data_IF_735019991682
#
_entry.id   IF_735019991682
#
_cell.length_a   1.000
_cell.length_b   1.000
_cell.length_c   1.000
_cell.angle_alpha   90.00
_cell.angle_beta   90.00
_cell.angle_gamma   90.00
#
_symmetry.space_group_name_H-M   'P 1'
#
loop_
_entity.id
_entity.type
_entity.pdbx_description
1 polymer ?
#
# COMPACT_ATOMS: atom_id res chain seq x y z
N UNK A 1 5.06 -65.20 -15.96
CA UNK A 1 5.32 -65.14 -14.52
C UNK A 1 6.61 -64.25 -14.08
N UNK A 2 6.49 -63.32 -13.41
CA UNK A 2 5.78 -61.83 -12.73
C UNK A 2 6.30 -60.59 -13.17
N UNK A 3 5.42 -59.23 -13.56
CA UNK A 3 5.28 -58.23 -13.12
C UNK A 3 5.30 -58.10 -11.85
N UNK A 4 6.11 -56.49 -11.27
CA UNK A 4 5.60 -56.13 -10.68
C UNK A 4 6.10 -54.24 -10.23
N UNK A 5 5.60 -53.65 -10.42
CA UNK A 5 5.13 -51.95 -9.87
C UNK A 5 7.16 -51.45 -9.55
N UNK A 6 7.45 -50.31 -10.14
CA UNK A 6 7.94 -48.96 -9.46
C UNK A 6 7.24 -47.85 -9.56
N UNK A 7 5.59 -47.87 -8.93
CA UNK A 7 5.25 -46.77 -8.53
C UNK A 7 5.64 -45.77 -7.06
N UNK A 8 6.89 -45.29 -7.60
CA UNK A 8 7.26 -44.40 -6.40
C UNK A 8 6.10 -43.19 -6.15
N UNK A 9 5.51 -43.30 -5.02
CA UNK A 9 4.77 -42.50 -4.50
C UNK A 9 5.03 -40.77 -4.23
N UNK A 10 4.26 -40.15 -4.72
CA UNK A 10 3.95 -38.82 -4.95
C UNK A 10 3.63 -38.41 -3.51
N UNK A 11 3.90 -38.06 -2.58
CA UNK A 11 3.55 -37.56 -1.52
C UNK A 11 2.75 -36.02 -1.88
N UNK A 12 1.42 -36.57 -1.41
CA UNK A 12 0.50 -35.47 -1.05
C UNK A 12 1.35 -34.56 -0.38
N UNK A 13 1.78 -33.46 -1.03
CA UNK A 13 2.17 -32.07 -0.38
C UNK A 13 0.95 -31.31 -0.01
N UNK A 14 0.02 -31.64 0.94
CA UNK A 14 -1.08 -30.93 1.45
C UNK A 14 -1.43 -29.27 0.33
N UNK A 15 -2.33 -29.36 -0.07
CA UNK A 15 -2.87 -27.86 -0.39
C UNK A 15 -2.92 -26.68 -0.08
N UNK A 16 -2.45 -27.21 1.41
CA UNK A 16 -2.13 -25.83 2.70
C UNK A 16 -0.89 -25.12 2.41
N UNK A 17 0.20 -25.79 1.89
CA UNK A 17 1.29 -25.18 2.08
C UNK A 17 1.77 -24.31 1.20
N UNK A 18 1.02 -24.63 -0.19
CA UNK A 18 1.17 -23.97 -1.68
C UNK A 18 0.29 -22.43 -1.48
N UNK A 19 -0.96 -22.81 -0.56
CA UNK A 19 -1.52 -21.65 -0.55
C UNK A 19 -0.90 -19.83 0.45
N UNK A 20 -0.25 -20.66 1.47
CA UNK A 20 0.55 -19.62 2.40
C UNK A 20 1.25 -19.05 1.28
N UNK A 21 2.49 -19.55 0.04
CA UNK A 21 2.90 -19.12 -0.50
C UNK A 21 2.49 -18.41 -1.88
N UNK A 22 1.33 -18.55 -2.37
CA UNK A 22 0.23 -17.72 -3.49
C UNK A 22 -0.69 -16.30 -2.58
N UNK A 23 -0.59 -15.90 -1.37
CA UNK A 23 -1.04 -15.18 -0.93
C UNK A 23 -0.54 -13.81 -1.67
N UNK A 24 -1.57 -12.95 -1.86
CA UNK A 24 -0.86 -11.61 -2.08
C UNK A 24 -0.42 -10.71 -0.88
N UNK A 25 0.70 -10.43 -0.85
CA UNK A 25 1.27 -9.29 0.19
C UNK A 25 0.40 -8.72 0.82
N UNK A 26 0.02 -8.41 2.32
CA UNK A 26 -0.89 -7.93 3.08
C UNK A 26 -0.13 -6.19 2.62
N UNK A 27 -1.58 -5.37 2.79
CA UNK A 27 -1.05 -4.16 2.01
C UNK A 27 -1.14 -3.19 3.62
N UNK A 28 -0.51 -2.36 4.03
CA UNK A 28 -0.43 -1.61 4.82
C UNK A 28 -0.72 -0.19 5.00
N UNK A 29 -2.06 0.55 5.41
CA UNK A 29 -2.53 1.81 5.40
C UNK A 29 -3.08 2.10 6.78
N UNK A 30 -3.03 3.58 6.86
CA UNK A 30 -4.10 4.19 8.27
C UNK A 30 -5.46 3.42 7.67
N UNK A 31 -5.64 3.24 9.27
CA UNK A 31 -7.22 2.61 9.34
C UNK A 31 -8.53 3.87 9.25
N UNK A 32 -9.29 3.55 8.57
CA UNK A 32 -10.59 4.42 8.39
C UNK A 32 -11.02 4.85 9.93
N UNK A 33 -11.95 5.68 9.63
CA UNK A 33 -13.50 5.41 10.84
C UNK A 33 -14.18 4.57 10.74
N UNK A 34 -14.62 3.95 9.66
CA UNK A 34 -15.31 2.87 9.61
C UNK A 34 -14.65 0.90 10.13
N UNK A 35 -13.43 1.24 10.51
CA UNK A 35 -12.83 -0.07 10.19
C UNK A 35 -12.60 -0.07 12.23
N UNK A 36 -12.91 0.93 12.74
CA UNK A 36 -12.53 0.93 14.86
C UNK A 36 -13.27 -0.24 15.25
N UNK A 37 -14.53 -0.79 14.69
CA UNK A 37 -15.21 -1.46 15.18
C UNK A 37 -14.65 -3.03 14.82
N UNK A 38 -14.17 -3.23 14.09
CA UNK A 38 -13.38 -4.20 13.24
C UNK A 38 -12.45 -4.74 14.01
N UNK A 39 -11.32 -3.39 14.41
CA UNK A 39 -10.24 -3.13 15.15
C UNK A 39 -10.20 -3.47 16.83
N UNK A 40 -11.43 -2.97 17.06
CA UNK A 40 -12.24 -3.36 18.38
C UNK A 40 -12.13 -4.62 18.63
N UNK A 41 -12.73 -6.06 17.82
CA UNK A 41 -13.26 -7.17 18.03
C UNK A 41 -11.75 -7.81 17.66
N UNK A 42 -10.71 -7.77 16.83
CA UNK A 42 -9.38 -7.88 16.84
C UNK A 42 -8.43 -7.93 18.43
N UNK A 43 -8.43 -6.82 18.76
CA UNK A 43 -7.88 -6.18 19.80
C UNK A 43 -8.28 -7.52 21.01
N UNK A 44 -9.63 -7.53 21.41
CA UNK A 44 -10.32 -8.11 22.09
C UNK A 44 -10.45 -9.28 22.09
N UNK A 45 -9.63 -10.04 21.10
CA UNK A 45 -9.42 -11.51 20.60
C UNK A 45 -8.08 -11.85 21.07
N UNK A 46 -7.24 -10.93 20.71
CA UNK A 46 -6.16 -10.59 21.09
C UNK A 46 -6.05 -10.34 22.90
N UNK A 47 -6.77 -10.61 23.37
CA UNK A 47 -6.87 -10.05 24.74
C UNK A 47 -6.40 -9.01 25.33
N UNK A 48 -6.50 -7.75 24.23
CA UNK A 48 -5.87 -6.37 24.38
C UNK A 48 -6.94 -5.22 25.10
N UNK A 49 -6.40 -3.83 25.67
CA UNK A 49 -7.79 -2.93 25.59
C UNK A 49 -8.20 -2.42 24.23
N UNK A 50 -9.39 -1.93 24.37
CA UNK A 50 -10.06 -1.22 22.97
C UNK A 50 -10.87 0.06 24.11
N UNK A 51 -11.29 0.21 24.77
CA UNK A 51 -12.46 1.12 25.79
C UNK A 51 -12.11 2.48 25.40
N UNK A 52 -10.47 2.96 24.97
CA UNK A 52 -9.99 3.96 24.80
C UNK A 52 -9.67 4.63 22.87
N UNK A 53 -10.17 3.55 22.10
CA UNK A 53 -9.69 3.68 20.86
C UNK A 53 -10.67 4.93 20.13
N UNK A 54 -11.27 5.75 20.08
CA UNK A 54 -12.36 6.69 19.88
C UNK A 54 -11.72 7.48 20.37
N UNK A 55 -11.28 7.93 21.24
CA UNK A 55 -10.97 9.17 22.76
C UNK A 55 -9.62 9.44 22.70
N UNK A 56 -8.51 8.63 22.12
CA UNK A 56 -7.18 8.77 22.75
C UNK A 56 -6.44 9.49 21.62
N UNK A 57 -6.83 10.17 20.20
CA UNK A 57 -6.36 10.47 19.75
C UNK A 57 -5.24 9.69 18.88
N UNK A 58 -5.43 8.23 19.02
CA UNK A 58 -4.89 7.40 18.16
C UNK A 58 -4.63 6.87 16.86
N UNK A 59 -3.48 7.25 16.40
CA UNK A 59 -3.40 6.97 14.83
C UNK A 59 -2.88 5.21 14.64
N UNK A 60 -4.03 4.70 13.90
CA UNK A 60 -4.22 2.98 14.42
C UNK A 60 -3.77 2.72 12.58
N UNK A 61 -2.61 2.15 12.05
CA UNK A 61 -1.94 1.49 11.04
C UNK A 61 -2.64 0.02 10.77
N UNK A 62 -2.82 -0.84 9.64
CA UNK A 62 -3.69 -1.68 9.99
C UNK A 62 -3.09 -2.44 8.57
N UNK A 63 -3.06 -3.85 8.49
CA UNK A 63 -2.62 -4.67 7.98
C UNK A 63 -4.13 -5.24 7.04
N UNK A 64 -4.33 -5.49 5.87
CA UNK A 64 -5.41 -6.14 5.10
C UNK A 64 -4.83 -7.01 3.86
N UNK A 65 -5.73 -8.19 3.42
CA UNK A 65 -4.93 -8.53 2.88
C UNK A 65 -6.50 -9.05 1.76
N UNK A 66 -7.07 -8.73 0.73
CA UNK A 66 -8.37 -9.25 -0.18
C UNK A 66 -9.42 -8.59 0.79
N UNK A 67 -9.60 -7.22 1.56
CA UNK A 67 -10.38 -6.91 2.13
C UNK A 67 -10.46 -7.24 3.57
N UNK A 68 -9.79 -8.32 4.32
CA UNK A 68 -9.81 -8.84 5.13
C UNK A 68 -8.78 -8.37 6.02
N UNK A 69 -9.36 -7.45 7.50
CA UNK A 69 -8.34 -7.30 8.54
C UNK A 69 -7.33 -8.69 9.02
N UNK A 70 -6.02 -8.41 9.07
CA UNK A 70 -5.00 -9.43 9.35
C UNK A 70 -4.22 -8.61 10.58
N UNK A 71 -4.23 -7.52 10.91
CA UNK A 71 -3.75 -7.36 12.14
C UNK A 71 -3.25 -5.36 12.43
N UNK A 72 -3.04 -4.93 13.28
CA UNK A 72 -3.10 -3.43 13.73
C UNK A 72 -1.97 -3.00 14.64
N UNK A 73 -1.67 -1.81 14.24
CA UNK A 73 -0.67 -1.08 15.58
C UNK A 73 -1.50 -0.15 15.32
N UNK A 74 -1.55 0.66 16.80
CA UNK A 74 -2.01 1.91 17.69
C UNK A 74 -0.61 2.83 17.69
N UNK A 75 -0.20 4.14 17.33
CA UNK A 75 0.84 4.94 17.47
C UNK A 75 0.08 6.34 18.43
N UNK A 76 0.24 7.04 19.75
CA UNK A 76 -0.52 7.85 19.95
C UNK A 76 0.79 8.89 20.39
N UNK A 77 0.81 10.11 19.36
CA UNK A 77 1.07 11.49 19.74
C UNK A 77 1.31 12.47 20.72
N UNK A 78 2.26 12.31 21.35
CA UNK A 78 2.43 13.04 22.70
C UNK A 78 3.44 13.79 23.06
N UNK A 79 3.49 15.39 21.72
CA UNK A 79 4.27 16.16 22.18
C UNK A 79 5.68 15.64 20.81
N UNK A 80 6.94 15.75 21.30
CA UNK A 80 7.87 15.01 20.29
C UNK A 80 8.22 12.99 20.70
N UNK A 81 7.21 13.04 21.74
CA UNK A 81 7.12 11.67 22.19
C UNK A 81 5.78 10.82 21.80
N UNK A 82 5.89 9.75 21.39
CA UNK A 82 4.82 8.85 20.80
C UNK A 82 4.32 7.31 21.85
N UNK A 83 3.58 6.90 22.06
CA UNK A 83 3.27 5.61 22.66
C UNK A 83 2.94 4.54 21.49
N UNK A 84 3.70 3.55 21.37
CA UNK A 84 3.31 2.29 20.74
C UNK A 84 2.15 1.42 21.56
N UNK A 85 0.91 1.04 21.14
CA UNK A 85 -0.19 0.33 21.69
C UNK A 85 -1.26 -0.75 20.79
N UNK A 86 -1.73 -1.49 21.17
CA UNK A 86 -2.57 -1.69 19.90
C UNK A 86 -1.86 -2.79 19.33
N UNK A 87 -0.93 -3.36 19.33
CA UNK A 87 -0.23 -4.64 18.18
C UNK A 87 -0.78 -5.68 18.35
N UNK A 88 -1.73 -6.27 17.25
CA UNK A 88 -2.68 -7.35 16.97
C UNK A 88 -2.54 -7.97 15.93
N UNK A 89 -2.19 -9.01 15.66
CA UNK A 89 -2.20 -9.60 13.87
C UNK A 89 -3.54 -11.12 14.70
N UNK A 90 -4.24 -11.39 13.49
CA UNK A 90 -5.45 -12.42 13.75
C UNK A 90 -4.05 -13.55 14.17
N UNK A 91 -4.68 -15.10 14.43
CA UNK A 91 -4.03 -16.07 14.72
C UNK A 91 -3.48 -16.82 13.68
N UNK A 92 -3.82 -17.05 12.42
CA UNK A 92 -3.41 -17.43 11.30
C UNK A 92 -2.51 -16.75 10.55
N UNK A 93 -2.09 -15.92 11.11
CA UNK A 93 -0.86 -14.86 10.19
C UNK A 93 0.38 -14.72 11.82
N UNK A 94 -0.16 -15.55 12.78
CA UNK A 94 1.02 -15.52 13.61
C UNK A 94 2.72 -16.07 13.45
N UNK A 95 3.56 -15.84 13.37
CA UNK A 95 4.38 -15.94 13.42
C UNK A 95 4.96 -15.92 11.93
N UNK A 96 4.02 -15.29 11.08
CA UNK A 96 4.71 -15.02 9.40
C UNK A 96 5.57 -13.49 9.12
N UNK A 97 5.81 -12.94 10.50
CA UNK A 97 6.31 -12.00 10.42
C UNK A 97 5.38 -10.83 10.18
N UNK A 98 4.30 -10.78 10.24
CA UNK A 98 3.13 -9.65 10.26
C UNK A 98 3.00 -8.48 11.12
N UNK A 99 3.38 -9.17 12.39
CA UNK A 99 3.70 -7.74 13.45
C UNK A 99 4.48 -6.89 13.24
N UNK A 100 5.96 -8.16 13.06
CA UNK A 100 7.39 -7.33 12.56
C UNK A 100 7.08 -6.30 11.89
N UNK A 101 6.14 -6.30 10.54
CA UNK A 101 6.45 -5.38 9.30
C UNK A 101 5.54 -4.17 9.81
N UNK A 102 3.97 -4.84 10.91
CA UNK A 102 3.56 -3.46 10.99
C UNK A 102 4.73 -2.81 12.32
N UNK A 103 5.08 -3.43 13.08
CA UNK A 103 5.76 -2.31 14.04
C UNK A 103 6.83 -1.77 13.52
N UNK A 104 7.71 -2.25 12.48
CA UNK A 104 8.63 -1.14 11.23
C UNK A 104 7.98 0.08 10.96
N UNK A 105 6.87 -0.17 9.88
CA UNK A 105 6.13 0.92 9.82
C UNK A 105 5.42 1.90 10.61
N UNK A 106 4.81 1.59 11.62
CA UNK A 106 4.45 2.29 12.56
C UNK A 106 5.69 3.26 13.58
N UNK A 107 6.75 2.15 13.39
CA UNK A 107 8.17 3.37 14.02
C UNK A 107 8.41 4.66 12.89
N UNK A 108 8.99 3.59 11.37
CA UNK A 108 8.76 5.03 10.17
C UNK A 108 8.09 5.96 10.06
N UNK A 109 6.86 6.06 10.74
CA UNK A 109 5.58 6.96 10.76
C UNK A 109 5.60 7.83 12.16
N UNK A 110 6.17 7.48 12.93
CA UNK A 110 6.35 8.29 13.78
C UNK A 110 7.69 8.64 13.47
N UNK A 111 8.78 8.40 13.32
CA UNK A 111 9.86 9.35 12.95
C UNK A 111 9.27 10.47 12.27
N UNK A 112 8.99 9.73 11.02
CA UNK A 112 8.48 10.76 9.98
C UNK A 112 7.48 11.81 10.59
N UNK A 113 6.80 11.72 11.41
CA UNK A 113 6.08 12.88 12.16
C UNK A 113 6.77 13.53 13.29
N UNK A 114 8.37 13.17 13.48
CA UNK A 114 9.14 14.16 13.98
C UNK A 114 9.04 13.84 15.71
N UNK A 115 8.21 12.19 16.31
CA UNK A 115 9.03 11.82 17.37
C UNK A 115 9.95 11.45 16.89
N UNK A 116 10.68 11.72 18.42
CA UNK A 116 12.30 11.28 19.05
C UNK A 116 12.09 10.02 20.09
N UNK A 117 11.16 9.67 20.78
CA UNK A 117 11.30 8.63 21.09
C UNK A 117 9.98 8.33 21.12
N UNK A 118 10.35 6.47 21.02
CA UNK A 118 8.79 5.43 21.50
C UNK A 118 8.84 4.98 22.61
N UNK A 119 7.54 4.74 23.03
CA UNK A 119 7.43 3.94 24.58
C UNK A 119 6.06 2.96 24.35
N UNK A 120 6.37 2.41 24.80
CA UNK A 120 5.08 0.80 24.91
C UNK A 120 5.28 0.06 26.37
N UNK A 121 3.87 -0.32 26.97
CA UNK A 121 3.79 -1.29 28.28
C UNK A 121 3.52 -2.64 26.87
N UNK A 122 3.88 -3.36 28.02
CA UNK A 122 3.68 -5.10 27.62
C UNK A 122 4.03 -5.93 28.53
N UNK A 123 2.93 -7.49 28.40
CA UNK A 123 2.76 -7.92 29.58
C UNK A 123 3.47 -9.47 28.86
N UNK A 124 3.67 -9.42 27.67
CA UNK A 124 3.58 -10.68 26.77
C UNK A 124 5.02 -10.77 25.52
N UNK A 125 4.98 -9.38 25.18
CA UNK A 125 5.96 -9.65 24.00
C UNK A 125 7.46 -8.84 24.05
N UNK A 126 7.65 -8.28 25.27
CA UNK A 126 9.19 -8.34 25.95
C UNK A 126 10.16 -8.54 24.59
N UNK A 127 10.30 -9.91 24.42
CA UNK A 127 11.52 -10.31 24.00
C UNK A 127 11.15 -10.04 22.02
N UNK A 128 9.86 -9.51 21.27
CA UNK A 128 9.53 -9.09 20.19
C UNK A 128 9.83 -7.74 19.75
N UNK A 129 9.85 -7.34 21.34
CA UNK A 129 10.28 -5.73 21.21
C UNK A 129 11.51 -5.42 21.85
N UNK A 130 12.09 -6.17 22.22
CA UNK A 130 13.95 -6.25 22.56
C UNK A 130 14.87 -6.51 21.48
N UNK A 131 14.49 -7.22 20.59
CA UNK A 131 14.91 -7.17 19.62
C UNK A 131 15.00 -6.48 18.27
N UNK A 132 14.08 -5.59 18.39
CA UNK A 132 13.58 -4.36 17.85
C UNK A 132 14.28 -2.92 18.42
N UNK A 133 15.44 -3.17 19.30
CA UNK A 133 15.71 -1.68 20.14
C UNK A 133 15.48 -1.45 21.38
N UNK A 134 13.96 -2.19 21.30
CA UNK A 134 13.62 -1.14 22.74
C UNK A 134 14.16 -1.62 23.77
N UNK A 135 14.22 -1.05 25.21
CA UNK A 135 15.16 -1.13 25.99
C UNK A 135 14.32 -0.89 27.03
N UNK A 136 14.37 -1.37 28.62
CA UNK A 136 13.88 -0.96 29.59
C UNK A 136 13.50 0.13 30.32
N UNK A 137 12.82 0.34 30.36
CA UNK A 137 13.05 2.07 30.97
C UNK A 137 11.70 2.22 32.67
N UNK A 138 12.41 2.79 33.54
CA UNK A 138 11.66 3.00 34.72
C UNK A 138 10.19 3.88 34.15
N UNK A 139 9.08 3.28 34.95
CA UNK A 139 7.84 4.08 34.40
C UNK A 139 7.85 5.61 34.90
N UNK A 140 8.37 5.69 35.62
CA UNK A 140 8.48 7.21 36.23
C UNK A 140 9.72 8.22 35.40
N UNK A 141 10.47 7.27 34.49
CA UNK A 141 11.68 7.83 34.01
C UNK A 141 11.14 8.15 32.43
N UNK A 142 9.48 7.78 32.65
CA UNK A 142 8.93 8.55 31.03
C UNK A 142 8.12 9.54 31.06
N UNK A 143 8.42 10.20 29.78
CA UNK A 143 8.00 12.23 29.90
C UNK A 143 6.79 11.99 30.34
N UNK A 144 6.50 12.96 31.06
CA UNK A 144 5.39 13.33 31.62
C UNK A 144 3.96 13.37 30.93
N UNK A 145 4.02 13.81 29.19
CA UNK A 145 2.94 13.20 28.17
C UNK A 145 2.71 12.22 27.81
N UNK A 146 3.67 10.90 28.37
CA UNK A 146 3.03 9.82 27.95
C UNK A 146 2.65 9.14 29.84
N UNK A 147 3.36 9.90 30.53
CA UNK A 147 2.78 9.25 31.68
C UNK A 147 1.52 9.47 32.16
N UNK A 148 0.59 10.57 31.94
CA UNK A 148 -0.58 11.07 31.23
C UNK A 148 -1.58 10.54 30.65
N UNK A 149 -1.36 9.47 30.14
CA UNK A 149 -1.58 8.60 28.66
C UNK A 149 -2.52 7.24 29.48
N UNK A 150 -3.63 7.42 28.86
CA UNK A 150 -5.20 6.45 28.92
C UNK A 150 -4.64 4.87 29.93
N UNK A 151 -3.31 4.43 29.00
CA UNK A 151 -2.78 2.91 28.94
C UNK A 151 -1.82 2.97 30.22
N UNK A 152 -0.80 4.68 30.43
CA UNK A 152 -0.13 4.87 31.91
C UNK A 152 -1.09 4.37 32.81
N UNK A 153 -2.03 5.22 32.93
CA UNK A 153 -2.87 5.54 34.22
C UNK A 153 -3.56 4.75 34.70
N UNK A 154 -4.44 3.93 33.87
CA UNK A 154 -5.62 3.37 34.04
C UNK A 154 -5.86 1.80 33.48
N UNK A 155 -5.14 1.71 32.56
CA UNK A 155 -5.56 0.27 31.64
C UNK A 155 -4.55 -0.92 31.33
N UNK A 156 -3.38 -0.27 31.77
CA UNK A 156 -2.40 -1.14 31.93
C UNK A 156 -1.98 -1.60 34.05
N UNK A 157 -1.54 -2.65 34.15
CA UNK A 157 -1.54 -2.72 35.55
C UNK A 157 0.19 -2.78 35.78
N UNK A 158 -0.01 -2.05 36.90
CA UNK A 158 1.85 -1.44 37.05
C UNK A 158 3.18 -2.49 36.97
N UNK A 159 2.35 -4.21 36.91
CA UNK A 159 3.69 -5.25 36.35
C UNK A 159 3.81 -5.47 35.53
N UNK A 160 3.28 -4.49 33.94
CA UNK A 160 3.39 -4.98 32.66
C UNK A 160 5.00 -3.71 32.73
N UNK A 161 5.63 -4.43 32.10
CA UNK A 161 7.18 -3.61 31.95
C UNK A 161 6.82 -2.81 30.34
N UNK A 162 7.28 -1.46 30.95
CA UNK A 162 8.10 -0.47 30.19
C UNK A 162 9.20 -0.62 29.29
N UNK A 163 9.37 -0.23 28.23
CA UNK A 163 9.98 -0.05 27.23
C UNK A 163 10.08 1.40 26.81
N UNK A 164 11.49 1.93 26.13
CA UNK A 164 11.50 2.92 24.72
C UNK A 164 12.63 2.10 24.11
N UNK A 165 12.62 3.48 23.18
CA UNK A 165 13.18 3.16 21.94
C UNK A 165 13.45 4.51 21.36
N UNK A 166 14.39 4.96 21.23
CA UNK A 166 15.12 6.59 20.48
C UNK A 166 14.64 6.75 19.44
N UNK A 167 14.30 7.19 18.61
CA UNK A 167 13.93 6.89 16.81
C UNK A 167 15.28 8.49 16.37
N UNK A 168 16.34 7.41 15.29
CA UNK A 168 16.99 8.30 15.06
C UNK A 168 16.21 9.79 13.87
N UNK A 169 16.50 10.92 13.92
CA UNK A 169 16.12 11.67 13.16
C UNK A 169 16.24 11.42 11.45
N UNK A 170 17.39 10.87 11.57
CA UNK A 170 18.27 10.74 10.39
C UNK A 170 18.42 9.39 9.67
N UNK A 171 17.75 7.89 10.33
CA UNK A 171 17.33 6.61 10.25
C UNK A 171 15.95 6.69 9.33
N UNK A 172 15.17 7.89 9.08
CA UNK A 172 14.25 7.68 8.12
C UNK A 172 14.57 8.63 7.19
N UNK A 173 16.03 9.18 7.16
CA UNK A 173 16.21 9.36 5.58
C UNK A 173 16.05 8.33 4.23
N UNK A 174 15.48 7.17 4.12
CA UNK A 174 14.73 6.38 3.49
C UNK A 174 13.09 6.49 3.64
N UNK A 175 12.78 7.68 2.67
CA UNK A 175 11.42 7.90 2.76
C UNK A 175 10.62 8.50 3.88
N UNK A 176 10.63 9.77 3.85
CA UNK A 176 9.51 10.56 4.23
C UNK A 176 9.79 11.59 3.45
N UNK A 177 8.72 12.66 2.81
CA UNK A 177 8.82 14.42 1.99
C UNK A 177 8.49 14.89 3.18
N UNK A 178 9.37 16.16 3.15
CA UNK A 178 8.99 17.86 3.36
C UNK A 178 9.93 18.13 2.67
N UNK A 179 9.42 19.60 2.74
CA UNK A 179 9.97 20.82 1.58
C UNK A 179 10.14 20.58 0.06
N UNK A 180 9.84 21.58 -0.84
CA UNK A 180 9.25 21.76 -1.97
C UNK A 180 9.73 20.31 -2.93
N UNK A 181 10.71 19.55 -2.84
CA UNK A 181 10.61 18.11 -3.26
C UNK A 181 9.58 17.55 -2.73
N UNK A 182 8.49 17.76 -1.85
CA UNK A 182 7.41 17.33 -1.19
C UNK A 182 6.09 17.28 -2.50
N UNK A 183 5.96 18.46 -2.84
CA UNK A 183 4.77 18.23 -4.14
C UNK A 183 5.59 17.14 -5.10
N UNK A 184 6.87 17.18 -5.48
CA UNK A 184 7.43 16.31 -6.43
C UNK A 184 7.15 14.80 -6.43
N UNK A 185 7.17 14.65 -4.83
CA UNK A 185 7.62 13.32 -3.56
C UNK A 185 6.02 12.51 -3.57
N UNK A 186 4.84 13.48 -3.88
CA UNK A 186 3.58 13.43 -3.89
C UNK A 186 3.19 13.17 -5.00
N UNK A 187 3.43 13.93 -6.36
CA UNK A 187 3.20 13.62 -7.77
C UNK A 187 3.81 12.06 -7.97
N UNK A 188 5.26 11.60 -7.48
CA UNK A 188 5.20 10.46 -7.54
C UNK A 188 5.26 9.19 -6.63
N UNK A 189 3.82 9.65 -5.81
CA UNK A 189 3.66 8.41 -4.94
C UNK A 189 2.48 7.50 -6.11
N UNK A 190 1.97 8.19 -6.83
CA UNK A 190 1.30 7.34 -7.74
C UNK A 190 2.69 6.53 -9.21
N UNK A 191 3.24 7.01 -9.27
CA UNK A 191 4.29 7.07 -10.25
C UNK A 191 4.63 5.58 -9.59
N UNK A 192 5.52 5.43 -8.24
CA UNK A 192 5.75 4.51 -7.58
C UNK A 192 5.39 3.24 -6.80
N UNK A 193 4.13 3.42 -6.88
CA UNK A 193 3.62 2.92 -7.00
C UNK A 193 2.71 2.04 -8.04
N UNK A 194 2.90 2.65 -8.97
CA UNK A 194 2.30 1.59 -10.17
C UNK A 194 3.44 1.21 -10.41
N UNK A 195 4.87 1.31 -10.70
CA UNK A 195 5.92 1.06 -10.78
C UNK A 195 6.54 -0.19 -10.01
N UNK A 196 6.09 0.01 -8.69
CA UNK A 196 6.08 -1.28 -8.43
C UNK A 196 5.44 -2.23 -8.28
N UNK A 197 4.00 -2.45 -8.21
CA UNK A 197 3.00 -3.11 -8.48
C UNK A 197 3.77 -3.80 -10.16
N UNK A 198 3.65 -2.86 -11.11
CA UNK A 198 4.56 -3.88 -11.92
C UNK A 198 6.02 -4.67 -11.85
N UNK A 199 6.54 -3.88 -10.90
CA UNK A 199 7.73 -4.93 -10.69
C UNK A 199 7.44 -6.28 -9.93
N UNK A 200 6.20 -6.79 -9.35
CA UNK A 200 5.59 -7.58 -8.54
C UNK A 200 4.82 -8.28 -9.32
N UNK A 201 4.88 -8.08 -11.04
CA UNK A 201 4.40 -9.06 -12.12
C UNK A 201 3.09 -8.41 -12.57
N UNK A 202 2.50 -7.66 -12.13
CA UNK A 202 1.06 -6.98 -12.76
C UNK A 202 1.35 -6.24 -14.36
N UNK A 203 0.92 -6.39 -15.01
CA UNK A 203 0.53 -5.98 -16.04
C UNK A 203 0.54 -4.38 -15.88
N UNK A 204 0.68 -3.84 -17.16
CA UNK A 204 0.94 -1.97 -17.23
C UNK A 204 -0.61 -1.60 -16.84
N UNK A 205 -1.41 -1.78 -17.51
CA UNK A 205 -2.90 -1.60 -17.26
C UNK A 205 -3.45 -1.34 -15.66
N UNK A 206 -3.30 -2.88 -15.63
CA UNK A 206 -3.09 -3.30 -13.83
C UNK A 206 -2.59 -2.64 -12.98
N UNK A 207 -1.76 -2.00 -13.11
CA UNK A 207 -0.60 -1.55 -12.38
C UNK A 207 -1.27 0.13 -11.78
N UNK A 208 -1.01 0.37 -13.28
CA UNK A 208 -1.68 2.08 -13.05
C UNK A 208 -3.28 2.31 -12.66
N UNK A 209 -3.94 1.27 -12.61
CA UNK A 209 -4.82 1.19 -11.99
C UNK A 209 -5.26 0.71 -10.49
N UNK A 210 -4.36 -0.04 -10.18
CA UNK A 210 -4.05 -0.26 -8.49
C UNK A 210 -3.70 0.85 -8.18
N UNK A 211 -2.71 1.78 -8.66
CA UNK A 211 -1.99 2.76 -7.75
C UNK A 211 -2.96 3.96 -7.75
N UNK A 212 -3.63 4.73 -8.76
CA UNK A 212 -5.30 5.24 -9.16
C UNK A 212 -6.06 4.99 -7.80
N UNK A 213 -6.55 3.60 -7.42
CA UNK A 213 -7.75 3.50 -7.32
C UNK A 213 -7.59 2.09 -6.04
N UNK A 214 -6.24 1.97 -4.96
CA UNK A 214 -5.82 1.13 -4.42
C UNK A 214 -7.38 0.79 -3.56
N UNK A 215 -8.10 1.21 -3.67
CA UNK A 215 -9.62 0.88 -3.03
C UNK A 215 -10.38 0.08 -3.66
N UNK A 216 -10.25 -0.34 -4.86
CA UNK A 216 -10.12 -1.35 -5.94
C UNK A 216 -9.46 -2.09 -6.55
N UNK A 217 -8.22 -2.22 -6.11
CA UNK A 217 -7.02 -3.18 -6.36
C UNK A 217 -7.88 -4.78 -7.17
N UNK A 218 -8.20 -5.29 -6.33
CA UNK A 218 -8.44 -6.55 -6.81
C UNK A 218 -9.77 -6.95 -7.71
N UNK A 219 -10.72 -5.84 -7.75
CA UNK A 219 -11.70 -6.03 -9.03
C UNK A 219 -11.00 -5.02 -9.79
N UNK A 220 -9.91 -4.07 -10.14
CA UNK A 220 -9.63 -3.25 -10.73
C UNK A 220 -8.82 -4.33 -11.63
N UNK A 221 -7.92 -5.00 -11.11
CA UNK A 221 -6.91 -5.55 -11.54
C UNK A 221 -7.45 -6.82 -12.50
N UNK A 222 -8.60 -6.95 -12.28
CA UNK A 222 -9.38 -8.23 -13.02
C UNK A 222 -10.22 -7.34 -14.30
N UNK A 223 -10.72 -5.86 -14.33
CA UNK A 223 -10.84 -4.84 -15.20
C UNK A 223 -10.18 -4.42 -16.42
N UNK A 224 -8.75 -4.23 -15.62
CA UNK A 224 -7.74 -4.07 -16.54
C UNK A 224 -7.05 -4.73 -17.38
N UNK A 225 -7.24 -6.44 -16.70
CA UNK A 225 -6.05 -7.18 -17.83
C UNK A 225 -6.63 -7.53 -19.65
N UNK A 226 -7.72 -7.21 -19.92
CA UNK A 226 -8.10 -6.69 -21.11
C UNK A 226 -7.33 -5.91 -21.70
N UNK A 227 -6.94 -4.85 -21.18
CA UNK A 227 -6.47 -3.72 -21.51
C UNK A 227 -4.59 -3.71 -22.10
N UNK A 228 -4.30 -4.65 -21.26
CA UNK A 228 -2.35 -5.15 -21.25
C UNK A 228 -1.85 -5.53 -22.81
N UNK A 229 -0.95 -5.10 -22.60
CA UNK A 229 -0.15 -5.88 -23.86
C UNK A 229 -0.66 -5.14 -25.36
N UNK A 230 -0.59 -3.88 -25.34
CA UNK A 230 -1.04 -3.00 -26.64
C UNK A 230 -2.66 -3.81 -26.63
N UNK A 231 -4.06 -3.72 -25.69
CA UNK A 231 -4.86 -4.13 -26.15
C UNK A 231 -4.82 -5.89 -26.74
N UNK A 232 -4.71 -6.72 -25.46
CA UNK A 232 -4.87 -8.19 -25.88
C UNK A 232 -3.49 -8.52 -27.24
N UNK A 233 -2.59 -7.81 -27.23
CA UNK A 233 -2.02 -8.23 -28.69
C UNK A 233 -2.28 -7.77 -30.22
N UNK A 234 -3.17 -6.94 -29.69
CA UNK A 234 -3.57 -6.67 -31.41
C UNK A 234 -2.88 -5.11 -31.86
N UNK A 235 -1.80 -4.91 -31.23
CA UNK A 235 -0.98 -3.60 -31.56
C UNK A 235 -2.09 -2.51 -31.51
N UNK A 236 -2.61 -2.75 -30.29
CA UNK A 236 -3.53 -1.47 -30.32
C UNK A 236 -3.39 -0.42 -29.04
N UNK A 237 -3.85 0.10 -28.48
CA UNK A 237 -3.33 1.13 -27.37
C UNK A 237 -2.45 0.75 -26.09
N UNK A 238 -1.83 1.48 -25.66
CA UNK A 238 -1.08 1.35 -24.32
C UNK A 238 -1.51 0.79 -23.23
N UNK A 239 -1.29 0.07 -22.39
CA UNK A 239 -1.83 -0.62 -21.28
C UNK A 239 -1.46 0.35 -20.34
N UNK A 240 -0.43 1.11 -20.35
CA UNK A 240 -0.37 2.38 -19.03
C UNK A 240 -1.44 3.18 -19.14
N UNK A 241 -1.52 3.37 -20.71
CA UNK A 241 -2.55 4.40 -21.15
C UNK A 241 -4.16 4.27 -20.81
N UNK A 242 -4.67 2.88 -21.27
CA UNK A 242 -5.76 2.93 -20.81
C UNK A 242 -6.33 2.76 -19.48
N UNK A 243 -5.48 1.94 -18.86
CA UNK A 243 -5.14 1.74 -17.49
C UNK A 243 -5.31 3.24 -16.58
N UNK A 244 -4.85 4.53 -17.09
CA UNK A 244 -4.65 5.75 -16.46
C UNK A 244 -6.21 6.22 -16.96
N UNK A 245 -6.94 6.21 -18.12
CA UNK A 245 -8.35 5.95 -18.55
C UNK A 245 -9.02 5.38 -17.62
N UNK A 246 -8.85 4.04 -17.08
CA UNK A 246 -10.01 3.63 -16.42
C UNK A 246 -10.16 4.72 -14.86
N UNK A 247 -8.76 4.63 -14.20
CA UNK A 247 -8.21 5.63 -12.81
C UNK A 247 -9.09 6.69 -13.26
N UNK A 248 -9.13 7.95 -14.26
CA UNK A 248 -9.91 8.94 -14.50
C UNK A 248 -11.22 8.40 -14.40
N UNK A 249 -11.56 7.74 -15.43
CA UNK A 249 -13.28 7.35 -15.18
C UNK A 249 -13.50 6.98 -13.82
N UNK A 250 -12.87 5.93 -13.02
CA UNK A 250 -13.69 5.95 -11.69
C UNK A 250 -13.60 7.05 -11.06
N UNK A 251 -12.46 7.96 -11.17
CA UNK A 251 -12.40 9.41 -10.23
C UNK A 251 -13.58 10.39 -10.65
N UNK A 252 -13.78 10.90 -11.71
CA UNK A 252 -14.46 11.83 -12.79
C UNK A 252 -15.48 11.57 -13.41
N UNK A 253 -15.97 10.07 -13.53
CA UNK A 253 -17.06 9.72 -14.28
C UNK A 253 -18.09 10.24 -14.19
N UNK A 254 -19.25 9.81 -14.65
CA UNK A 254 -20.50 10.05 -14.66
C UNK A 254 -21.38 9.17 -13.46
N UNK A 255 -21.90 9.27 -12.70
CA UNK A 255 -23.01 8.18 -11.89
C UNK A 255 -24.43 7.79 -12.43
N UNK A 256 -25.29 8.76 -13.43
CA UNK A 256 -25.90 8.84 -14.15
C UNK A 256 -25.60 9.06 -15.68
N UNK A 257 -27.18 8.61 -16.25
CA UNK A 257 -27.11 8.75 -17.84
C UNK A 257 -27.23 10.62 -18.00
N UNK A 258 -27.54 11.37 -17.58
CA UNK A 258 -27.88 13.05 -17.82
C UNK A 258 -26.79 13.46 -16.83
N UNK A 259 -25.91 13.05 -16.17
CA UNK A 259 -24.69 13.95 -15.59
C UNK A 259 -23.31 13.93 -16.90
N UNK A 260 -22.90 15.23 -16.81
CA UNK A 260 -21.87 15.93 -17.60
C UNK A 260 -20.67 14.70 -17.50
N UNK A 261 -20.14 14.56 -18.67
CA UNK A 261 -18.81 13.96 -19.25
C UNK A 261 -17.90 15.05 -19.31
N UNK A 262 -18.36 16.24 -19.17
CA UNK A 262 -16.92 17.07 -19.12
C UNK A 262 -15.71 16.76 -18.71
N UNK A 263 -15.73 16.98 -17.31
CA UNK A 263 -15.00 17.10 -16.48
C UNK A 263 -13.86 15.89 -16.93
N UNK A 264 -14.81 14.51 -16.82
CA UNK A 264 -13.87 13.71 -17.26
C UNK A 264 -12.77 13.07 -18.88
N UNK A 265 -13.82 14.27 -19.80
CA UNK A 265 -13.33 13.81 -21.15
C UNK A 265 -11.87 14.91 -21.15
N UNK A 266 -12.39 16.59 -20.27
CA UNK A 266 -10.91 17.13 -20.44
C UNK A 266 -10.00 16.87 -19.40
N UNK A 267 -9.93 16.31 -18.03
CA UNK A 267 -8.97 15.65 -17.44
C UNK A 267 -8.02 13.99 -18.75
N UNK A 268 -9.63 13.68 -19.78
CA UNK A 268 -8.77 12.94 -20.27
C UNK A 268 -7.83 13.12 -21.22
N UNK A 269 -8.17 14.20 -21.66
CA UNK A 269 -7.48 15.04 -23.49
C UNK A 269 -6.75 15.37 -23.04
N UNK A 270 -6.08 16.19 -21.54
CA UNK A 270 -5.06 17.02 -21.56
C UNK A 270 -4.14 15.53 -20.55
N UNK A 271 -4.28 14.57 -20.19
CA UNK A 271 -3.11 13.33 -20.41
C UNK A 271 -2.99 13.07 -21.23
N UNK A 272 -4.13 12.62 -21.94
CA UNK A 272 -3.48 11.88 -23.13
C UNK A 272 -2.13 12.77 -24.38
N UNK A 273 -2.92 14.36 -24.60
CA UNK A 273 -1.69 15.29 -25.19
C UNK A 273 -0.43 15.21 -24.30
N UNK A 274 -0.19 15.27 -22.87
CA UNK A 274 0.68 15.37 -22.05
C UNK A 274 1.87 13.92 -22.19
N UNK A 275 1.01 13.12 -21.98
CA UNK A 275 1.21 11.57 -22.49
C UNK A 275 2.19 11.45 -23.72
N UNK A 276 1.93 12.25 -25.06
CA UNK A 276 2.37 12.38 -26.07
C UNK A 276 3.06 13.05 -26.66
N UNK A 277 3.11 14.00 -26.03
CA UNK A 277 4.34 15.38 -25.79
C UNK A 277 5.64 14.45 -25.49
N UNK A 278 5.15 14.01 -24.45
CA UNK A 278 6.47 13.05 -23.17
C UNK A 278 6.68 11.35 -24.11
N UNK A 279 6.39 10.75 -24.73
CA UNK A 279 6.55 9.83 -25.13
C UNK A 279 6.29 9.19 -26.76
N UNK A 280 5.97 10.66 -27.62
CA UNK A 280 5.68 10.24 -28.67
C UNK A 280 4.37 9.73 -29.33
N UNK A 281 3.72 8.94 -28.76
CA UNK A 281 2.36 8.07 -28.79
C UNK A 281 1.78 7.75 -27.69
N UNK A 282 0.11 7.51 -27.73
CA UNK A 282 -0.09 6.30 -27.08
C UNK A 282 -0.50 5.08 -27.54
N UNK A 283 -0.21 4.56 -28.66
CA UNK A 283 -0.22 2.99 -29.45
C UNK A 283 1.40 2.41 -28.83
N UNK A 284 1.06 1.20 -28.48
CA UNK A 284 1.60 0.45 -27.40
C UNK A 284 2.83 -0.04 -28.80
N UNK A 285 2.78 -0.85 -30.12
CA UNK A 285 3.65 -1.11 -31.06
C UNK A 285 4.74 0.42 -31.29
N UNK A 286 3.66 1.20 -31.24
CA UNK A 286 4.95 2.51 -31.66
C UNK A 286 5.79 2.62 -30.59
N UNK A 287 5.40 2.83 -29.23
CA UNK A 287 6.32 3.36 -28.28
C UNK A 287 7.23 1.89 -27.98
N UNK A 288 6.75 0.64 -28.26
CA UNK A 288 7.97 -0.69 -28.38
C UNK A 288 8.85 -0.46 -29.93
N UNK A 289 9.33 0.59 -30.63
CA UNK A 289 9.86 0.62 -31.49
C UNK A 289 9.55 -0.52 -32.70
N UNK A 290 8.17 -0.94 -32.66
CA UNK A 290 7.78 -1.73 -33.65
C UNK A 290 7.21 -3.34 -33.21
N UNK A 291 7.50 -3.65 -31.79
CA UNK A 291 7.50 -5.20 -31.16
C UNK A 291 6.05 -5.10 -31.42
N UNK A 292 5.97 -6.64 -31.95
CA UNK A 292 4.47 -7.40 -32.21
C UNK A 292 4.45 -8.24 -30.89
N UNK A 293 3.99 -7.98 -29.91
CA UNK A 293 3.96 -9.17 -28.71
C UNK A 293 2.36 -10.06 -29.32
N UNK A 294 2.33 -10.36 -30.47
CA UNK A 294 1.69 -11.34 -30.75
C UNK A 294 2.17 -12.41 -31.81
N UNK A 295 3.33 -12.19 -31.47
CA UNK A 295 4.71 -12.76 -32.50
C UNK A 295 5.21 -13.73 -31.85
N UNK A 296 6.27 -15.17 -31.73
CA UNK A 296 7.19 -15.18 -31.26
C UNK A 296 8.21 -14.59 -31.37
N UNK A 297 8.87 -13.46 -32.79
CA UNK A 297 9.76 -12.92 -32.82
C UNK A 297 9.90 -11.85 -31.76
N UNK A 298 8.53 -11.16 -32.04
CA UNK A 298 8.54 -10.07 -31.03
C UNK A 298 8.36 -9.85 -30.06
N UNK A 299 8.15 -11.24 -29.17
CA UNK A 299 8.24 -11.46 -27.44
C UNK A 299 9.68 -11.73 -27.84
N UNK A 300 10.34 -12.63 -28.33
CA UNK A 300 12.14 -12.71 -28.10
C UNK A 300 12.54 -11.31 -28.50
N UNK A 301 12.13 -10.20 -29.34
CA UNK A 301 12.45 -9.06 -29.11
C UNK A 301 12.33 -7.91 -28.09
N UNK A 302 11.20 -8.54 -27.50
CA UNK A 302 10.71 -8.17 -25.94
C UNK A 302 11.96 -8.12 -25.40
N UNK A 303 12.24 -9.31 -25.02
CA UNK A 303 13.33 -9.93 -23.93
C UNK A 303 14.45 -9.37 -23.92
N UNK A 304 15.19 -9.41 -25.78
CA UNK A 304 16.48 -9.11 -26.08
C UNK A 304 16.84 -7.60 -25.83
N UNK A 305 15.83 -6.78 -25.90
CA UNK A 305 15.91 -5.49 -26.17
C UNK A 305 15.45 -4.77 -24.81
N UNK A 306 14.70 -5.41 -23.71
CA UNK A 306 14.95 -4.80 -22.51
C UNK A 306 13.51 -4.16 -22.20
N UNK A 307 12.26 -4.35 -23.33
CA UNK A 307 11.28 -3.53 -23.53
C UNK A 307 10.68 -2.98 -22.20
N UNK A 308 10.58 -4.50 -21.08
CA UNK A 308 10.12 -4.30 -19.54
C UNK A 308 10.36 -3.14 -19.41
N UNK A 309 11.37 -2.47 -19.26
CA UNK A 309 11.80 -1.06 -18.90
C UNK A 309 10.98 -0.01 -19.17
N UNK A 310 10.95 -0.08 -20.98
CA UNK A 310 10.05 0.97 -21.40
C UNK A 310 8.84 1.27 -20.39
N UNK A 311 7.99 -0.12 -20.93
CA UNK A 311 6.83 -0.76 -20.09
C UNK A 311 6.84 -0.14 -18.78
N UNK A 312 7.97 -0.36 -17.69
CA UNK A 312 8.05 0.58 -16.41
C UNK A 312 7.88 1.67 -15.93
N UNK A 313 8.61 2.53 -16.91
CA UNK A 313 8.59 3.55 -17.34
C UNK A 313 7.19 4.29 -17.62
N UNK A 314 6.59 4.32 -18.75
CA UNK A 314 5.50 4.49 -19.09
C UNK A 314 4.24 3.58 -18.44
N UNK A 315 4.11 2.65 -17.43
CA UNK A 315 3.50 2.68 -16.21
C UNK A 315 3.45 3.66 -15.36
N UNK A 316 4.93 3.94 -14.80
CA UNK A 316 4.88 5.29 -13.69
C UNK A 316 4.68 6.29 -14.01
N UNK A 317 4.93 7.19 -15.45
CA UNK A 317 4.48 8.11 -15.81
C UNK A 317 2.40 8.25 -16.27
N UNK A 318 1.95 7.17 -16.57
CA UNK A 318 1.07 7.18 -17.08
C UNK A 318 -0.08 7.55 -15.39
N UNK A 319 0.06 6.90 -14.46
CA UNK A 319 -0.13 6.60 -13.10
C UNK A 319 -0.09 8.41 -12.76
N UNK A 320 1.34 8.98 -12.92
CA UNK A 320 1.57 10.37 -12.26
C UNK A 320 0.78 11.46 -13.00
N UNK A 321 0.98 11.09 -14.41
CA UNK A 321 -0.35 12.44 -15.44
C UNK A 321 -1.56 12.50 -14.89
N UNK A 322 -2.03 11.06 -15.06
CA UNK A 322 -3.70 11.02 -14.51
C UNK A 322 -3.88 11.49 -13.08
N UNK A 323 -2.97 11.19 -12.29
CA UNK A 323 -3.33 11.97 -10.87
C UNK A 323 -2.97 13.36 -11.01
N UNK A 324 -2.35 13.98 -11.26
CA UNK A 324 -2.23 15.24 -11.73
C UNK A 324 -4.03 15.94 -12.31
N UNK A 325 -4.37 15.19 -13.17
CA UNK A 325 -5.45 15.80 -13.69
C UNK A 325 -6.76 15.24 -13.06
N UNK A 326 -6.84 14.45 -11.89
CA UNK A 326 -7.75 14.24 -11.25
C UNK A 326 -7.62 15.18 -10.07
N UNK A 327 -6.30 15.73 -9.92
CA UNK A 327 -6.01 16.60 -8.63
C UNK A 327 -6.82 18.04 -9.14
N UNK A 328 -6.12 18.68 -10.36
CA UNK A 328 -6.77 19.88 -10.90
C UNK A 328 -8.39 19.46 -11.01
N UNK A 329 -8.77 18.65 -11.79
CA UNK A 329 -10.24 18.50 -11.92
C UNK A 329 -11.21 18.79 -10.43
N UNK A 330 -10.32 18.29 -9.40
CA UNK A 330 -11.03 18.47 -8.02
C UNK A 330 -10.85 19.51 -7.56
N UNK A 331 -9.85 20.64 -7.50
CA UNK A 331 -9.51 21.65 -6.92
C UNK A 331 -10.58 22.79 -8.08
N UNK A 332 -10.58 22.66 -9.22
CA UNK A 332 -11.41 23.53 -10.09
C UNK A 332 -13.06 23.23 -9.68
N UNK A 333 -13.28 21.99 -9.30
CA UNK A 333 -15.29 21.60 -8.64
C UNK A 333 -15.13 21.92 -7.34
N UNK A 334 -14.46 22.62 -6.69
CA UNK A 334 -14.13 23.04 -5.26
C UNK A 334 -14.53 24.54 -5.07
N UNK A 335 -14.61 25.55 -6.09
CA UNK A 335 -14.92 26.90 -6.66
C UNK A 335 -15.95 27.61 -5.80
N UNK A 336 -16.46 28.02 -4.23
CA UNK A 336 -17.17 28.73 -3.54
C UNK A 336 -18.43 28.86 -4.89
N UNK A 337 -19.15 28.71 -5.73
CA UNK A 337 -20.84 29.16 -5.95
C UNK A 337 -20.75 30.83 -5.48
N UNK A 338 -20.07 31.38 -6.13
CA UNK A 338 -20.62 33.18 -5.58
C UNK A 338 -22.26 33.55 -5.79
#
# INVERSE_FOLDING_TARGET
>A
MTGDARRRYIRHSSNNELRTILKPDPHLRLATAGERAAIGQLLLSAGLPQQDLATSGVVLLVAIRDEELLGCVGIEPRGEAGLIRSLAVTESERGLGLGQLLAERAEALAAAHGLRALYLLTNTAEMFWARRGYHPVAREAVPASIQASAEFSSLCPSTAVCLSKTLDADAAAGEAPASLAGAQAETRLPRTRAEASFDQGYFCAESVLRALAPQAAAKGTRMATAFCSGMARTRGSCGAVTGAMLGLGLALGRDAPEASVQRCYEATQNFLKDFEQRFGSSNCQVLLDGCDLATPEGQVMFKERGLRARCREFTGAAAELAQREIEAARAAGESPAG
#
